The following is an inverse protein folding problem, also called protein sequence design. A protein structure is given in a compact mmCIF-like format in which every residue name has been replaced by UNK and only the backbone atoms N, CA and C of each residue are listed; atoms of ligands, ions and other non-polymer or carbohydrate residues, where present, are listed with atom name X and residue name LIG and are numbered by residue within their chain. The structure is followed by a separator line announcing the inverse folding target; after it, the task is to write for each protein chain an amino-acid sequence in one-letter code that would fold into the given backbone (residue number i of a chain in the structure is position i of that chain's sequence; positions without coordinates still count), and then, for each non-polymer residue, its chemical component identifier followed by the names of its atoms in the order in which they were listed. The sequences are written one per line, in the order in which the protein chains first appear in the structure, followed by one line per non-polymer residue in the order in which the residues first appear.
data_IF_699935963875
#
_entry.id   IF_699935963875
#
_cell.length_a   1.000
_cell.length_b   1.000
_cell.length_c   1.000
_cell.angle_alpha   90.00
_cell.angle_beta   90.00
_cell.angle_gamma   90.00
#
_symmetry.space_group_name_H-M   'P 1'
#
loop_
_entity.id
_entity.type
_entity.pdbx_description
1 polymer ?
#
# COMPACT_ATOMS: atom_id res chain seq x y z
N UNK A 1 0.11 -0.73 17.63
CA UNK A 1 -1.02 0.12 16.92
C UNK A 1 -1.86 -0.65 17.25
N UNK A 2 -3.19 -0.43 17.89
CA UNK A 2 -4.18 -0.90 17.97
C UNK A 2 -5.08 -1.23 17.00
N UNK A 3 -5.43 -1.80 16.45
CA UNK A 3 -6.70 -2.39 15.41
C UNK A 3 -7.02 -3.72 15.50
N UNK A 4 -8.65 -4.15 15.01
CA UNK A 4 -8.77 -5.42 15.18
C UNK A 4 -8.23 -6.16 13.91
N UNK A 5 -8.01 -7.05 14.22
CA UNK A 5 -7.60 -8.20 12.93
C UNK A 5 -8.19 -9.52 12.89
N UNK A 6 -7.89 -9.82 11.62
CA UNK A 6 -8.69 -11.45 11.44
C UNK A 6 -7.97 -12.13 9.86
N UNK A 7 -7.97 -13.45 9.78
CA UNK A 7 -7.62 -14.50 9.02
C UNK A 7 -8.77 -15.43 8.79
N UNK A 8 -9.95 -15.39 8.54
CA UNK A 8 -10.83 -16.33 8.17
C UNK A 8 -10.75 -17.04 7.26
N UNK A 9 -11.06 -18.52 7.62
CA UNK A 9 -10.84 -19.62 6.69
C UNK A 9 -11.37 -19.39 5.17
N UNK A 10 -10.88 -20.04 4.40
CA UNK A 10 -11.44 -19.17 2.81
C UNK A 10 -11.50 -17.70 2.43
N UNK A 11 -10.99 -17.08 2.88
CA UNK A 11 -11.08 -15.62 2.50
C UNK A 11 -9.79 -15.67 2.12
N UNK A 12 -9.89 -15.07 0.74
CA UNK A 12 -9.31 -14.90 -0.09
C UNK A 12 -8.81 -13.50 -0.31
N UNK A 13 -8.84 -12.25 0.20
CA UNK A 13 -8.87 -10.93 0.39
C UNK A 13 -8.34 -10.52 1.48
N UNK A 14 -7.11 -9.76 1.31
CA UNK A 14 -6.41 -8.59 1.82
C UNK A 14 -7.45 -7.22 1.90
N UNK A 15 -7.84 -6.88 3.18
CA UNK A 15 -8.34 -5.50 3.48
C UNK A 15 -8.05 -4.57 4.87
N UNK A 16 -8.23 -3.42 4.58
CA UNK A 16 -8.69 -2.87 5.76
C UNK A 16 -10.12 -2.01 5.84
N UNK A 17 -11.20 -2.82 6.72
CA UNK A 17 -12.05 -2.24 7.20
C UNK A 17 -12.36 -0.94 7.67
N UNK A 18 -12.62 0.56 7.32
CA UNK A 18 -12.83 0.99 7.85
C UNK A 18 -13.87 1.24 9.18
N UNK A 19 -14.84 1.19 8.78
CA UNK A 19 -16.04 1.06 9.28
C UNK A 19 -15.81 0.48 10.37
N UNK A 20 -15.12 -0.95 10.84
CA UNK A 20 -14.65 -2.09 11.95
C UNK A 20 -13.81 -1.12 12.47
N UNK A 21 -12.94 -0.66 11.59
CA UNK A 21 -11.76 -0.39 12.19
C UNK A 21 -10.46 -2.09 12.21
N UNK A 22 -10.64 -2.65 11.37
CA UNK A 22 -10.32 -4.69 11.54
C UNK A 22 -9.66 -4.51 10.14
N UNK A 23 -8.40 -4.84 10.39
CA UNK A 23 -7.48 -5.35 8.94
C UNK A 23 -7.61 -6.82 8.92
N UNK A 24 -8.18 -7.54 7.69
CA UNK A 24 -8.84 -8.76 7.44
C UNK A 24 -7.60 -9.47 6.35
N UNK A 25 -6.69 -10.52 6.33
CA UNK A 25 -5.86 -11.16 5.30
C UNK A 25 -6.42 -12.19 5.59
N UNK A 26 -5.89 -13.15 4.38
CA UNK A 26 -5.99 -14.93 4.44
C UNK A 26 -4.75 -15.32 5.10
N UNK A 27 -5.23 -16.49 4.89
CA UNK A 27 -4.44 -17.63 6.13
C UNK A 27 -2.97 -17.39 5.63
N UNK A 28 -2.57 -16.73 6.26
CA UNK A 28 -0.80 -16.59 6.12
C UNK A 28 -0.26 -18.13 5.25
N UNK A 29 -0.67 -19.32 5.24
CA UNK A 29 -0.24 -20.36 4.54
C UNK A 29 -0.59 -20.54 3.05
N UNK A 30 -1.64 -18.97 2.48
CA UNK A 30 -1.93 -19.13 1.26
C UNK A 30 -1.28 -18.09 0.66
N UNK A 31 -0.34 -17.28 1.26
CA UNK A 31 1.05 -16.88 0.37
C UNK A 31 1.82 -17.64 0.29
N UNK A 32 2.29 -16.85 -1.34
CA UNK A 32 3.80 -18.06 -1.48
C UNK A 32 4.75 -17.95 -0.60
N UNK A 33 5.44 -16.98 0.39
CA UNK A 33 5.97 -16.35 1.45
C UNK A 33 5.78 -16.11 2.48
N UNK A 34 6.66 -15.91 3.44
CA UNK A 34 6.21 -14.92 4.79
C UNK A 34 6.76 -13.12 4.43
N UNK A 35 7.37 -13.17 3.35
CA UNK A 35 7.70 -11.91 3.00
C UNK A 35 6.43 -11.93 2.12
N UNK A 36 5.69 -12.16 1.20
CA UNK A 36 4.68 -11.79 0.29
C UNK A 36 3.37 -11.42 1.26
N UNK A 37 3.45 -12.23 2.94
CA UNK A 37 2.28 -12.04 3.54
C UNK A 37 2.80 -11.05 4.61
N UNK A 38 3.51 -11.04 4.76
CA UNK A 38 4.53 -9.52 5.59
C UNK A 38 4.15 -8.03 4.59
N UNK A 39 4.32 -7.65 3.48
CA UNK A 39 4.12 -7.00 2.61
C UNK A 39 2.56 -6.89 2.54
N UNK A 40 1.83 -7.81 1.98
CA UNK A 40 0.30 -7.28 2.37
C UNK A 40 -0.08 -7.15 3.69
N UNK A 41 0.31 -7.37 5.27
CA UNK A 41 0.02 -7.02 6.08
C UNK A 41 0.22 -5.63 6.22
N UNK A 42 1.44 -5.07 6.03
CA UNK A 42 2.21 -4.08 6.29
C UNK A 42 1.18 -3.17 5.28
N UNK A 43 0.93 -3.37 3.89
CA UNK A 43 -0.26 -2.44 3.43
C UNK A 43 -1.32 -2.66 4.05
N UNK A 44 -1.92 -3.24 4.44
CA UNK A 44 -3.10 -2.86 5.30
C UNK A 44 -3.42 -1.85 6.44
N UNK A 45 -2.13 -2.28 7.11
CA UNK A 45 -1.73 -1.58 8.32
C UNK A 45 -1.68 0.15 7.82
N UNK A 46 -0.72 0.07 7.11
CA UNK A 46 -0.77 1.61 6.37
C UNK A 46 -2.05 2.30 5.99
N UNK A 47 -3.06 1.61 5.48
CA UNK A 47 -3.89 2.31 5.69
C UNK A 47 -5.40 2.50 6.73
N UNK A 48 -5.16 1.31 7.68
CA UNK A 48 -5.54 1.07 8.83
C UNK A 48 -4.92 2.55 9.65
N UNK A 49 -3.65 2.71 9.31
CA UNK A 49 -2.96 4.54 10.05
C UNK A 49 -4.09 5.64 9.79
N UNK A 50 -4.95 5.33 8.39
CA UNK A 50 -5.74 6.46 7.94
C UNK A 50 -7.12 6.59 9.40
N UNK A 51 -7.55 5.77 10.16
CA UNK A 51 -8.75 5.45 10.95
C UNK A 51 -8.67 7.49 11.67
N UNK A 52 -9.79 7.78 11.78
CA UNK A 52 -10.06 8.77 12.82
C UNK A 52 -9.50 8.95 13.90
N UNK A 53 -9.71 7.58 14.54
CA UNK A 53 -8.04 8.26 15.76
C UNK A 53 -7.03 7.72 15.67
N UNK A 54 -6.63 8.18 14.61
CA UNK A 54 -5.47 7.41 14.27
C UNK A 54 -4.37 9.29 13.46
N UNK A 55 -4.17 8.74 12.18
CA UNK A 55 -3.49 9.96 11.16
C UNK A 55 -4.84 10.35 10.71
N UNK A 56 -5.92 10.47 10.71
CA UNK A 56 -7.20 10.99 10.45
C UNK A 56 -7.22 11.14 8.92
N UNK A 57 -6.60 10.42 7.89
CA UNK A 57 -7.01 10.39 6.45
C UNK A 57 -8.56 10.38 5.71
N UNK A 58 -8.99 10.52 4.22
CA UNK A 58 -10.13 10.44 4.11
C UNK A 58 -10.02 9.05 3.52
N UNK A 59 -10.60 8.18 4.42
CA UNK A 59 -11.02 6.29 3.83
C UNK A 59 -12.33 6.50 3.18
N UNK A 60 -12.39 5.13 2.62
CA UNK A 60 -13.42 4.71 2.18
C UNK A 60 -14.37 5.75 0.84
N UNK A 61 -13.31 5.82 0.29
CA UNK A 61 -13.25 6.94 -1.31
C UNK A 61 -13.89 5.48 -2.25
N UNK A 62 -14.60 5.94 -3.33
CA UNK A 62 -15.46 5.11 -4.04
C UNK A 62 -14.18 4.23 -4.97
N UNK A 63 -14.32 2.66 -5.09
CA UNK A 63 -12.86 1.83 -5.68
C UNK A 63 -13.16 2.50 -6.92
N UNK A 64 -11.69 2.87 -8.05
CA UNK A 64 -11.31 3.38 -8.60
C UNK A 64 -11.29 5.11 -8.92
N UNK A 65 -11.90 5.86 -8.26
CA UNK A 65 -11.76 6.84 -7.97
C UNK A 65 -10.82 8.22 -7.99
N UNK A 66 -10.37 9.13 -8.10
CA UNK A 66 -8.49 9.61 -8.05
C UNK A 66 -8.78 9.47 -6.27
N UNK A 67 -9.46 9.82 -5.53
CA UNK A 67 -9.20 10.07 -4.11
C UNK A 67 -8.80 8.60 -3.73
N UNK A 68 -9.71 7.88 -4.33
CA UNK A 68 -8.92 5.94 -3.84
C UNK A 68 -7.70 6.16 -4.21
N UNK A 69 -7.29 6.39 -5.61
CA UNK A 69 -5.97 6.11 -6.19
C UNK A 69 -4.62 6.83 -5.48
N UNK A 70 -5.04 7.94 -4.84
CA UNK A 70 -4.16 8.64 -3.96
C UNK A 70 -4.14 7.98 -2.41
N UNK A 71 -5.05 7.37 -1.80
CA UNK A 71 -4.85 6.84 -0.77
C UNK A 71 -4.06 5.28 -0.95
N UNK A 72 -4.68 4.38 -1.80
CA UNK A 72 -3.46 3.55 -2.65
C UNK A 72 -2.37 3.93 -2.82
N UNK A 73 -1.78 4.86 -3.46
CA UNK A 73 -0.47 5.26 -3.32
C UNK A 73 -0.06 6.07 -2.35
N UNK A 74 -0.39 6.41 -1.21
CA UNK A 74 -0.05 6.44 0.00
C UNK A 74 0.17 5.25 0.75
N UNK A 75 -0.58 4.32 1.06
CA UNK A 75 -0.12 3.25 1.91
C UNK A 75 0.93 2.56 0.39
N UNK A 76 0.70 1.67 -0.25
CA UNK A 76 1.78 1.50 -1.25
C UNK A 76 3.09 2.08 -0.63
N UNK A 77 3.65 3.06 -0.86
CA UNK A 77 4.93 4.07 -0.49
C UNK A 77 5.15 4.18 0.77
N UNK A 78 3.96 3.81 1.84
CA UNK A 78 4.53 3.63 3.24
C UNK A 78 4.96 2.31 3.32
N UNK A 79 4.19 1.32 2.80
CA UNK A 79 4.84 0.01 3.23
C UNK A 79 5.83 -0.62 2.71
N UNK A 80 6.15 0.00 1.58
CA UNK A 80 7.46 -0.36 1.05
C UNK A 80 8.81 0.28 1.88
N UNK A 81 8.47 1.65 2.59
CA UNK A 81 9.69 2.09 3.36
C UNK A 81 9.64 1.28 4.86
N UNK A 82 8.30 0.60 5.35
CA UNK A 82 8.72 -0.14 6.08
C UNK A 82 8.97 -1.72 5.93
N UNK A 83 8.72 -2.22 4.65
CA UNK A 83 8.62 -3.33 3.92
C UNK A 83 10.82 -3.27 4.00
N UNK A 84 11.52 -2.52 3.59
CA UNK A 84 12.55 -2.14 3.17
C UNK A 84 13.62 -1.31 4.66
N UNK A 85 12.81 -0.83 5.77
CA UNK A 85 13.38 -0.54 7.05
C UNK A 85 13.54 -2.22 7.93
N UNK A 86 12.56 -3.31 7.80
CA UNK A 86 12.51 -3.96 8.38
C UNK A 86 13.18 -5.65 7.94
N UNK A 87 13.98 -4.75 6.37
CA UNK A 87 14.55 -5.90 5.64
C UNK A 87 13.66 -6.96 5.39
N UNK A 88 12.37 -6.75 4.76
CA UNK A 88 11.18 -7.69 4.10
C UNK A 88 11.55 -7.11 2.43
N UNK A 89 13.11 -8.27 1.87
CA UNK A 89 13.08 -7.33 0.38
C UNK A 89 13.18 -8.46 0.19
N UNK A 90 12.11 -8.94 -1.05
CA UNK A 90 12.46 -10.10 -2.08
C UNK A 90 12.46 -9.25 -3.13
N UNK A 91 12.90 -9.97 -4.31
CA UNK A 91 12.55 -8.95 -5.44
C UNK A 91 10.96 -8.81 -5.99
N UNK A 92 10.53 -9.92 -5.78
CA UNK A 92 9.08 -10.32 -5.99
C UNK A 92 8.10 -8.98 -5.58
N UNK A 93 8.38 -8.72 -4.06
CA UNK A 93 7.88 -7.44 -3.39
C UNK A 93 8.22 -6.13 -3.74
N UNK A 94 9.41 -5.85 -3.92
CA UNK A 94 10.25 -4.80 -4.53
C UNK A 94 9.59 -4.41 -6.17
N UNK A 95 9.03 -5.64 -6.78
CA UNK A 95 8.67 -5.27 -8.11
C UNK A 95 7.10 -4.91 -8.15
N UNK A 96 6.49 -5.87 -7.47
CA UNK A 96 5.07 -5.72 -6.84
C UNK A 96 4.49 -4.10 -6.54
N UNK A 97 5.34 -3.92 -5.19
CA UNK A 97 5.38 -2.53 -4.93
C UNK A 97 5.46 -1.13 -6.33
N UNK A 98 6.28 -1.41 -6.99
CA UNK A 98 6.74 -0.53 -8.22
C UNK A 98 5.67 -0.48 -9.35
N UNK A 99 5.13 -1.71 -9.64
CA UNK A 99 4.15 -1.74 -10.71
C UNK A 99 2.56 -0.89 -10.17
N UNK A 100 2.76 -1.22 -8.77
CA UNK A 100 1.28 -1.09 -8.10
C UNK A 100 1.71 0.83 -7.96
N UNK A 101 2.71 1.56 -7.78
CA UNK A 101 3.00 2.74 -7.58
C UNK A 101 2.75 3.46 -8.97
N UNK A 102 3.36 2.45 -10.34
CA UNK A 102 3.44 3.07 -11.54
C UNK A 102 1.63 3.08 -11.77
N UNK A 103 0.87 2.21 -11.22
CA UNK A 103 -0.21 2.15 -12.15
C UNK A 103 -1.22 3.27 -11.29
N UNK A 104 -1.02 3.72 -9.94
CA UNK A 104 -1.64 4.53 -8.77
C UNK A 104 -1.22 5.84 -9.78
N UNK A 105 -0.03 5.99 -10.12
CA UNK A 105 0.39 7.48 -10.46
C UNK A 105 -0.74 7.79 -11.92
N UNK A 106 -0.86 6.84 -12.64
CA UNK A 106 -1.55 7.17 -14.01
C UNK A 106 -2.83 7.52 -13.86
N UNK A 107 -3.67 7.05 -12.96
CA UNK A 107 -4.59 7.39 -12.34
C UNK A 107 -5.06 8.98 -12.46
N UNK A 108 -3.73 9.02 -11.41
CA UNK A 108 -4.00 10.79 -10.57
C UNK A 108 -3.30 12.13 -11.96
N UNK A 109 -4.28 13.23 -12.04
CA UNK A 109 -4.49 13.97 -12.75
C UNK A 109 -2.97 15.22 -12.98
N UNK A 110 -2.60 15.65 -11.50
CA UNK A 110 -1.79 16.19 -11.37
C UNK A 110 -0.66 15.11 -10.55
N UNK A 111 -0.23 14.24 -11.44
CA UNK A 111 0.76 13.54 -11.27
C UNK A 111 2.29 13.66 -10.03
N UNK A 112 2.84 14.82 -10.59
CA UNK A 112 4.11 15.48 -9.52
C UNK A 112 3.74 15.95 -7.96
N UNK A 113 2.73 16.79 -8.29
CA UNK A 113 2.65 17.41 -6.82
C UNK A 113 1.83 16.31 -5.96
N UNK A 114 1.07 15.62 -6.45
CA UNK A 114 0.03 14.61 -5.85
C UNK A 114 1.70 13.43 -5.65
N UNK A 115 2.40 13.08 -6.03
CA UNK A 115 3.78 12.30 -5.79
C UNK A 115 4.25 12.69 -4.53
N UNK A 116 4.83 13.76 -4.67
CA UNK A 116 5.29 14.69 -3.70
C UNK A 116 4.56 14.66 -2.43
N UNK A 117 3.07 14.52 -2.64
CA UNK A 117 2.31 14.69 -1.18
C UNK A 117 2.20 13.07 -0.80
N UNK A 118 2.29 12.28 -1.57
CA UNK A 118 1.76 10.97 -0.89
C UNK A 118 3.36 10.62 -0.80
N UNK A 119 4.67 10.95 -1.11
CA UNK A 119 5.92 10.63 -0.47
C UNK A 119 5.97 10.82 1.20
N UNK A 120 5.15 12.47 1.50
CA UNK A 120 5.06 13.19 2.46
C UNK A 120 4.32 12.51 3.72
N UNK A 121 3.10 12.21 3.16
CA UNK A 121 2.05 11.27 3.76
C UNK A 121 2.53 9.96 4.14
N UNK A 122 3.39 9.31 3.15
CA UNK A 122 3.87 7.98 3.47
C UNK A 122 4.94 7.33 4.68
N UNK A 123 5.54 8.87 4.69
CA UNK A 123 6.94 8.69 5.73
C UNK A 123 6.17 9.26 6.95
N UNK A 124 4.84 9.77 7.08
CA UNK A 124 4.05 9.82 8.26
C UNK A 124 3.52 8.89 8.73
N UNK A 125 3.01 8.09 7.82
CA UNK A 125 2.20 6.62 8.10
C UNK A 125 3.21 6.26 8.56
N UNK A 126 4.69 5.71 7.91
CA UNK A 126 5.45 4.80 8.10
C UNK A 126 6.26 5.25 9.54
N UNK A 127 6.70 6.39 10.17
CA UNK A 127 7.16 7.04 11.22
C UNK A 127 5.78 6.20 12.48
N UNK A 128 4.58 6.50 12.10
CA UNK A 128 3.55 6.33 12.77
C UNK A 128 3.09 4.88 13.17
N UNK A 129 3.58 3.69 11.95
CA UNK A 129 3.74 2.45 12.58
C UNK A 129 5.01 1.72 13.13
N UNK A 130 5.86 2.58 13.05
CA UNK A 130 7.26 1.94 13.57
C UNK A 130 6.91 3.03 14.85
N UNK A 131 6.79 3.98 15.15
CA UNK A 131 6.50 4.42 16.65
C UNK A 131 5.34 3.18 17.51
N UNK A 132 4.47 2.62 16.73
CA UNK A 132 3.64 1.95 17.58
C UNK A 132 3.49 0.80 17.25
N UNK A 133 4.19 0.36 16.59
CA UNK A 133 4.84 -1.40 16.41
C UNK A 133 5.80 -1.57 17.39
N UNK A 134 6.78 -0.17 17.90
CA UNK A 134 7.41 -0.45 18.63
C UNK A 134 8.61 -1.39 18.02
N UNK A 135 9.00 -1.09 16.75
CA UNK A 135 9.80 -1.53 16.17
C UNK A 135 10.66 -0.34 15.75
N UNK A 136 11.83 -0.81 15.25
CA UNK A 136 13.17 0.75 15.19
C UNK A 136 13.37 0.01 13.71
N UNK A 137 12.82 1.20 12.84
CA UNK A 137 12.99 0.87 10.99
C UNK A 137 14.65 1.37 10.64
N UNK A 138 15.61 0.42 10.86
CA UNK A 138 17.04 0.75 10.22
C UNK A 138 17.31 1.59 8.99
N UNK A 139 16.49 2.78 8.56
CA UNK A 139 17.13 3.31 7.94
C UNK A 139 18.36 3.44 7.78
N UNK A 140 18.90 3.09 7.34
CA UNK A 140 20.62 3.23 6.54
C UNK A 140 20.95 4.70 6.09
N UNK A 141 21.25 5.18 7.17
CA UNK A 141 21.19 7.17 6.97
C UNK A 141 21.47 7.38 6.02
N UNK A 142 20.20 8.04 5.79
CA UNK A 142 19.81 9.26 3.98
C UNK A 142 20.56 9.26 3.03
N UNK A 143 20.42 7.97 2.63
CA UNK A 143 20.62 8.17 1.34
C UNK A 143 19.04 8.58 0.72
N UNK A 144 18.77 9.41 0.24
CA UNK A 144 17.27 9.67 -0.05
C UNK A 144 17.17 8.82 -1.49
N UNK A 145 16.47 8.25 -1.32
CA UNK A 145 16.19 7.33 -2.54
C UNK A 145 16.17 7.94 -3.26
N UNK A 146 17.02 8.22 -4.64
CA UNK A 146 17.05 9.06 -5.87
C UNK A 146 15.87 8.21 -6.79
N UNK A 147 14.47 8.09 -6.27
CA UNK A 147 13.49 7.09 -7.31
C UNK A 147 13.64 7.98 -8.54
N UNK A 148 14.76 7.69 -9.65
CA UNK A 148 14.30 7.61 -11.07
C UNK A 148 13.39 6.72 -11.23
N UNK A 149 12.24 7.52 -11.27
CA UNK A 149 10.96 6.83 -11.71
C UNK A 149 11.28 7.30 -13.44
N UNK A 150 11.77 6.66 -14.10
CA UNK A 150 11.66 6.96 -15.60
C UNK A 150 10.28 6.59 -16.03
N UNK A 151 9.24 7.40 -15.84
CA UNK A 151 7.99 7.71 -15.86
C UNK A 151 7.75 7.95 -17.71
N UNK A 152 7.82 6.67 -18.75
CA UNK A 152 7.58 6.89 -19.99
C UNK A 152 5.91 6.55 -20.19
N UNK A 153 5.25 7.93 -20.39
CA UNK A 153 3.85 7.77 -20.31
C UNK A 153 3.25 7.61 -21.74
N UNK A 154 2.65 6.34 -21.88
CA UNK A 154 2.03 6.27 -23.48
C UNK A 154 0.72 6.62 -23.01
N UNK A 155 0.16 7.88 -23.72
CA UNK A 155 -1.09 8.26 -23.33
C UNK A 155 -2.52 7.48 -24.06
N UNK A 156 -3.14 6.99 -22.95
CA UNK A 156 -4.36 6.94 -23.62
C UNK A 156 -4.78 5.33 -22.87
N UNK A 157 -4.09 4.66 -22.82
CA UNK A 157 -4.62 3.34 -22.12
C UNK A 157 -5.74 3.80 -20.59
N UNK A 158 -7.23 2.96 -20.64
CA UNK A 158 -7.71 2.78 -19.32
C UNK A 158 -7.32 2.09 -18.42
N UNK A 159 -7.64 2.04 -17.47
CA UNK A 159 -7.24 1.46 -16.14
C UNK A 159 -7.61 0.08 -16.43
N UNK A 160 -8.89 -0.44 -16.82
CA UNK A 160 -9.03 -1.76 -17.45
C UNK A 160 -8.25 -2.74 -18.44
N UNK A 161 -7.59 -2.14 -19.35
CA UNK A 161 -6.49 -2.72 -20.49
C UNK A 161 -5.19 -2.89 -19.69
N UNK A 162 -4.99 -2.27 -18.92
CA UNK A 162 -3.67 -2.10 -18.49
C UNK A 162 -3.15 -3.42 -17.07
N UNK A 163 -4.18 -3.83 -16.78
CA UNK A 163 -3.97 -4.91 -16.16
C UNK A 163 -4.21 -5.97 -16.18
N UNK A 164 -3.56 -7.02 -16.50
CA UNK A 164 -3.48 -8.70 -16.81
C UNK A 164 -4.62 -9.41 -15.87
N UNK A 165 -5.12 -10.24 -16.12
CA UNK A 165 -6.02 -10.80 -15.38
C UNK A 165 -5.74 -11.05 -14.18
N UNK A 166 -4.55 -11.81 -13.34
CA UNK A 166 -4.06 -11.95 -12.16
C UNK A 166 -4.03 -10.40 -11.01
N UNK A 167 -3.22 -9.34 -11.97
CA UNK A 167 -3.46 -7.85 -11.49
C UNK A 167 -4.62 -7.51 -11.40
N UNK A 168 -6.14 -7.61 -12.32
CA UNK A 168 -7.69 -7.27 -12.05
C UNK A 168 -8.14 -8.62 -10.95
N UNK A 169 -7.26 -10.16 -10.56
CA UNK A 169 -7.97 -10.62 -9.48
C UNK A 169 -7.33 -10.25 -8.39
N UNK A 170 -6.30 -9.68 -8.25
CA UNK A 170 -5.42 -8.94 -7.16
C UNK A 170 -6.74 -7.90 -6.90
N UNK A 171 -6.43 -7.09 -7.89
CA UNK A 171 -7.36 -5.50 -7.10
C UNK A 171 -8.97 -6.30 -7.17
N UNK A 172 -9.48 -7.22 -7.80
CA UNK A 172 -11.13 -7.27 -7.92
C UNK A 172 -11.02 -8.02 -5.97
N UNK A 173 -10.01 -8.79 -5.32
CA UNK A 173 -9.62 -8.79 -4.22
C UNK A 173 -9.01 -8.15 -3.07
N UNK A 174 -8.98 -6.84 -3.45
CA UNK A 174 -8.78 -5.63 -2.50
C UNK A 174 -10.26 -4.53 -2.42
N UNK A 175 -11.25 -5.40 -2.91
CA UNK A 175 -12.36 -4.50 -2.91
C UNK A 175 -13.04 -4.83 -1.78
N UNK A 176 -13.61 -3.68 -0.74
CA UNK A 176 -14.18 -3.45 0.59
C UNK A 176 -15.55 -4.20 0.25
#
# INVERSE_FOLDING_TARGET
MDVDYSEPVGNERAYYNSAKDRVVLPPSDSFRSEEDYYAVKLHELAHATGHESRLNRPLGNTFGSIDYAKEELRAEIASSFVNSGLGIISSSVMENHKAYIQSWIRIIEDKESELFSAISDAEKIADYMEKTGGINLKMEEKKKPSLKVDIELEEGESLSEMLDDEERLSLKNFNP
#
